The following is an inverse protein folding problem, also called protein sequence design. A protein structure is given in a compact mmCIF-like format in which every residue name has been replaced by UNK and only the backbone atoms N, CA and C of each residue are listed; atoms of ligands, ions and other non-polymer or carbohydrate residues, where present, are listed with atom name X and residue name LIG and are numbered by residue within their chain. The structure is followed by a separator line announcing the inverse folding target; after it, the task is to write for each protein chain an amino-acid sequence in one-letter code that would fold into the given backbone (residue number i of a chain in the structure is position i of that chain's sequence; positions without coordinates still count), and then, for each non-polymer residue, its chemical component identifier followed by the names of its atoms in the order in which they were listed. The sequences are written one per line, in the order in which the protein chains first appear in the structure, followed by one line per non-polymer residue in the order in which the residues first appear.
data_IF_146880331982
#
_entry.id   IF_146880331982
#
_cell.length_a   1.000
_cell.length_b   1.000
_cell.length_c   1.000
_cell.angle_alpha   90.00
_cell.angle_beta   90.00
_cell.angle_gamma   90.00
#
_symmetry.space_group_name_H-M   'P 1'
#
loop_
_entity.id
_entity.type
_entity.pdbx_description
1 polymer ?
#
# COMPACT_ATOMS: atom_id res chain seq x y z
N UNK A 1 18.72 9.51 -15.16
CA UNK A 1 17.36 9.09 -15.32
C UNK A 1 16.98 10.91 -15.61
N UNK A 2 15.97 10.81 -16.53
CA UNK A 2 15.49 11.73 -16.81
C UNK A 2 13.98 11.50 -16.01
N UNK A 3 13.50 12.98 -15.43
CA UNK A 3 12.19 12.29 -14.89
C UNK A 3 11.52 13.13 -15.60
N UNK A 4 10.64 12.89 -16.31
CA UNK A 4 9.63 13.19 -16.67
C UNK A 4 7.86 13.34 -16.43
N UNK A 5 7.35 14.18 -17.05
CA UNK A 5 5.82 14.23 -16.20
C UNK A 5 5.26 13.14 -16.57
N UNK A 6 5.44 12.50 -17.45
CA UNK A 6 4.18 11.09 -18.03
C UNK A 6 5.08 10.17 -17.22
N UNK A 7 6.69 10.16 -16.90
CA UNK A 7 7.30 9.04 -15.89
C UNK A 7 6.83 9.40 -14.61
N UNK A 8 6.45 10.67 -14.07
CA UNK A 8 5.78 10.90 -12.39
C UNK A 8 4.08 10.47 -12.69
N UNK A 9 3.59 10.90 -13.77
CA UNK A 9 1.98 10.25 -13.60
C UNK A 9 1.94 8.82 -13.44
N UNK A 10 2.94 8.43 -14.53
CA UNK A 10 3.01 6.49 -14.64
C UNK A 10 2.95 5.85 -13.54
N UNK A 11 3.96 6.55 -12.48
CA UNK A 11 4.50 5.98 -11.29
C UNK A 11 3.51 6.20 -9.93
N UNK A 12 2.67 7.46 -10.20
CA UNK A 12 1.68 7.37 -9.36
C UNK A 12 0.27 7.03 -9.53
N UNK A 13 -0.10 6.80 -10.82
CA UNK A 13 -1.07 5.83 -11.03
C UNK A 13 -1.08 4.20 -10.38
N UNK A 14 0.26 3.90 -11.11
CA UNK A 14 0.72 1.96 -10.63
C UNK A 14 0.68 2.31 -9.11
N UNK A 15 1.05 3.44 -8.69
CA UNK A 15 1.17 3.49 -7.10
C UNK A 15 -0.31 3.07 -6.19
N UNK A 16 -1.34 4.10 -6.94
CA UNK A 16 -2.84 4.32 -6.63
C UNK A 16 -3.47 2.92 -6.62
N UNK A 17 -2.79 2.58 -8.09
CA UNK A 17 -3.60 0.89 -8.36
C UNK A 17 -3.62 -0.12 -7.92
N UNK A 18 -1.99 -0.15 -7.41
CA UNK A 18 -1.62 -1.31 -6.25
C UNK A 18 -2.21 -1.47 -4.46
N UNK A 19 -2.38 0.51 -4.22
CA UNK A 19 -2.61 0.32 -3.38
C UNK A 19 -4.08 -0.15 -2.98
N UNK A 20 -4.78 0.17 -4.05
CA UNK A 20 -6.62 -0.25 -4.38
C UNK A 20 -6.34 -1.47 -4.29
N UNK A 21 -5.98 -2.43 -5.14
CA UNK A 21 -5.47 -3.58 -5.39
C UNK A 21 -5.38 -4.59 -4.12
N UNK A 22 -4.74 -3.85 -3.31
CA UNK A 22 -4.26 -4.93 -1.63
C UNK A 22 -5.24 -4.45 -0.50
N UNK A 23 -5.93 -3.36 -0.89
CA UNK A 23 -7.14 -3.61 -0.28
C UNK A 23 -8.53 -4.11 -0.21
N UNK A 24 -8.16 -4.62 -1.76
CA UNK A 24 -9.62 -5.04 -2.38
C UNK A 24 -8.95 -7.12 -1.74
N UNK A 25 -8.04 -7.05 -2.22
CA UNK A 25 -7.41 -8.73 -2.26
C UNK A 25 -7.55 -9.10 -0.26
N UNK A 26 -7.12 -7.89 0.67
CA UNK A 26 -7.62 -8.21 2.16
C UNK A 26 -9.27 -8.20 2.00
N UNK A 27 -9.75 -7.04 1.43
CA UNK A 27 -11.05 -7.14 1.80
C UNK A 27 -12.22 -7.12 0.33
N UNK A 28 -12.92 -8.09 -0.20
CA UNK A 28 -13.75 -7.74 -1.25
C UNK A 28 -15.26 -6.77 -0.68
N UNK A 29 -15.29 -6.29 0.29
CA UNK A 29 -16.60 -5.59 0.57
C UNK A 29 -16.47 -4.15 -0.06
N UNK A 30 -17.56 -3.63 -0.61
CA UNK A 30 -18.42 -2.61 -1.00
C UNK A 30 -18.07 -1.15 -0.02
N UNK A 31 -17.51 -1.23 0.91
CA UNK A 31 -17.38 -0.18 1.66
C UNK A 31 -15.93 -0.56 2.77
N UNK A 32 -15.46 0.29 3.56
CA UNK A 32 -14.61 0.05 4.49
C UNK A 32 -12.98 0.08 4.44
N UNK A 33 -13.14 0.85 2.67
CA UNK A 33 -11.79 1.42 1.90
C UNK A 33 -10.60 1.63 3.12
N UNK A 34 -10.67 2.57 3.47
CA UNK A 34 -10.07 3.66 4.69
C UNK A 34 -9.46 2.88 5.31
N UNK A 35 -10.16 1.93 6.35
CA UNK A 35 -10.03 1.16 7.44
C UNK A 35 -8.76 0.16 7.31
N UNK A 36 -9.49 -0.37 5.74
CA UNK A 36 -8.41 -1.73 5.29
C UNK A 36 -7.09 -1.25 5.21
N UNK A 37 -7.07 0.25 4.23
CA UNK A 37 -5.67 0.74 3.62
C UNK A 37 -5.14 0.82 5.28
N UNK A 38 -5.79 1.79 6.45
CA UNK A 38 -4.99 2.08 7.32
C UNK A 38 -4.17 1.07 8.13
N UNK A 39 -5.26 -0.69 8.12
CA UNK A 39 -4.39 -1.59 8.67
C UNK A 39 -3.29 -1.93 8.17
N UNK A 40 -3.38 -2.20 6.39
CA UNK A 40 -2.39 -2.28 5.97
C UNK A 40 -1.10 -1.07 6.11
N UNK A 41 -1.40 -0.20 6.11
CA UNK A 41 -0.13 0.53 6.39
C UNK A 41 0.40 0.05 8.29
N UNK A 42 -0.67 0.04 8.46
CA UNK A 42 -0.01 -0.75 10.41
C UNK A 42 0.81 -1.55 9.92
N UNK A 43 0.94 -2.73 9.02
CA UNK A 43 1.51 -3.79 9.41
C UNK A 43 2.17 -3.66 8.50
N UNK A 44 3.06 -2.66 7.79
CA UNK A 44 4.17 -1.67 7.11
C UNK A 44 4.58 -1.45 8.02
N UNK A 45 4.47 -0.34 9.07
CA UNK A 45 5.15 0.04 10.05
C UNK A 45 5.26 -0.57 11.06
N UNK A 46 5.13 -1.38 11.28
CA UNK A 46 5.41 -2.73 12.66
C UNK A 46 6.41 -3.49 11.76
N UNK A 47 7.53 -3.38 11.78
CA UNK A 47 9.04 -4.57 11.24
C UNK A 47 8.35 -5.96 11.56
N UNK A 48 8.71 -6.42 10.55
CA UNK A 48 8.28 -7.96 11.13
C UNK A 48 9.60 -8.02 12.17
N UNK A 49 9.23 -8.55 13.26
CA UNK A 49 10.00 -8.37 15.12
C UNK A 49 11.33 -8.41 14.89
N UNK A 50 11.97 -7.37 15.02
CA UNK A 50 13.41 -7.60 16.27
C UNK A 50 13.14 -8.71 16.56
N UNK A 51 13.51 -10.06 16.34
CA UNK A 51 13.77 -11.12 16.84
C UNK A 51 14.67 -10.32 18.08
N UNK A 52 14.07 -9.79 19.23
CA UNK A 52 15.01 -10.05 20.10
C UNK A 52 14.84 -11.80 20.62
N UNK A 53 15.75 -12.47 20.00
CA UNK A 53 16.36 -13.35 20.63
C UNK A 53 17.04 -13.42 21.71
N UNK A 54 17.20 -13.63 22.55
CA UNK A 54 17.47 -13.82 24.29
C UNK A 54 16.87 -14.55 25.36
#
# INVERSE_FOLDING_TARGET
VEVSDAAIFGDVSTTIETALRRCHDRSTELTGLAATAFEIALDQLVPAGERIDD
#
